data_IF_262376563837
#
_entry.id   IF_262376563837
#
_cell.length_a   1.000
_cell.length_b   1.000
_cell.length_c   1.000
_cell.angle_alpha   90.00
_cell.angle_beta   90.00
_cell.angle_gamma   90.00
#
_symmetry.space_group_name_H-M   'P 1'
#
loop_
_entity.id
_entity.type
_entity.pdbx_description
1 polymer ?
#
# COMPACT_ATOMS: atom_id res chain seq x y z
N UNK A 1 44.50 41.65 10.26
CA UNK A 1 42.91 40.88 10.81
C UNK A 1 41.93 40.15 9.50
N UNK A 2 42.48 41.39 8.25
CA UNK A 2 41.47 41.19 6.98
C UNK A 2 41.66 39.84 6.27
N UNK A 3 43.13 39.66 6.50
CA UNK A 3 43.06 38.10 5.72
C UNK A 3 42.85 36.62 6.02
N UNK A 4 42.28 36.57 7.39
CA UNK A 4 41.18 35.63 7.99
C UNK A 4 40.05 36.04 7.61
N UNK A 5 39.52 37.00 7.40
CA UNK A 5 38.16 37.52 7.78
C UNK A 5 37.32 36.94 5.89
N UNK A 6 38.81 37.48 4.69
CA UNK A 6 37.77 37.36 4.00
C UNK A 6 37.26 36.27 3.28
N UNK A 7 38.24 34.73 3.23
CA UNK A 7 38.52 33.83 3.22
C UNK A 7 37.32 33.13 3.86
N UNK A 8 36.83 33.18 5.20
CA UNK A 8 35.94 33.05 6.10
C UNK A 8 34.42 33.45 5.45
N UNK A 9 34.37 34.91 5.44
CA UNK A 9 33.20 35.35 5.28
C UNK A 9 32.78 34.86 3.33
N UNK A 10 33.69 34.33 2.41
CA UNK A 10 33.64 34.14 1.29
C UNK A 10 32.96 32.48 1.56
N UNK A 11 33.63 31.45 2.36
CA UNK A 11 33.47 30.17 2.30
C UNK A 11 31.92 30.08 3.38
N UNK A 12 31.49 31.04 4.36
CA UNK A 12 30.35 31.09 4.98
C UNK A 12 29.03 31.76 3.82
N UNK A 13 29.61 32.34 2.91
CA UNK A 13 28.37 32.63 2.40
C UNK A 13 28.24 31.97 0.95
N UNK A 14 29.28 30.60 0.26
CA UNK A 14 28.93 30.47 -0.79
C UNK A 14 28.18 28.82 -0.13
N UNK A 15 28.57 28.63 1.52
CA UNK A 15 27.65 27.69 2.05
C UNK A 15 26.36 28.08 2.65
N UNK A 16 26.26 29.28 2.90
CA UNK A 16 24.33 29.72 3.07
C UNK A 16 23.59 30.07 1.17
N UNK A 17 24.42 30.15 0.79
CA UNK A 17 24.06 30.54 -1.01
C UNK A 17 23.82 28.69 -1.26
N UNK A 18 24.29 27.91 -1.00
CA UNK A 18 23.90 26.72 -1.55
C UNK A 18 23.10 26.09 -0.35
N UNK A 19 22.70 26.66 1.02
CA UNK A 19 22.14 25.63 1.49
C UNK A 19 20.59 25.05 0.61
N UNK A 20 20.07 26.16 -0.11
CA UNK A 20 18.69 25.88 -0.75
C UNK A 20 18.80 24.46 -1.82
N UNK A 21 20.00 24.94 -2.63
CA UNK A 21 20.46 24.11 -3.25
C UNK A 21 20.47 22.46 -3.20
N UNK A 22 21.35 22.77 -1.78
CA UNK A 22 21.61 21.41 -1.27
C UNK A 22 20.13 20.70 -0.22
N UNK A 23 19.15 21.97 -0.28
CA UNK A 23 17.88 21.08 0.28
C UNK A 23 16.93 20.82 -0.90
N UNK A 24 16.77 21.32 -2.38
CA UNK A 24 16.44 20.27 -3.21
C UNK A 24 17.19 19.04 -3.27
N UNK A 25 18.44 19.51 -3.65
CA UNK A 25 19.15 17.96 -4.26
C UNK A 25 18.52 16.76 -3.16
N UNK A 26 18.66 16.97 -1.68
CA UNK A 26 17.98 16.18 -0.84
C UNK A 26 16.51 15.81 -1.18
N UNK A 27 15.81 16.20 -1.43
CA UNK A 27 14.16 16.53 -2.15
C UNK A 27 14.03 15.38 -3.36
N UNK A 28 15.18 16.01 -4.61
CA UNK A 28 15.32 14.81 -5.47
C UNK A 28 15.89 13.57 -5.03
N UNK A 29 16.52 13.57 -3.95
CA UNK A 29 16.91 11.78 -4.10
C UNK A 29 15.86 11.43 -3.35
N UNK A 30 15.43 12.08 -2.68
CA UNK A 30 13.96 11.73 -2.01
C UNK A 30 13.11 11.04 -2.87
N UNK A 31 12.62 11.84 -3.73
CA UNK A 31 11.79 11.74 -5.21
C UNK A 31 12.02 10.57 -5.96
N UNK A 32 12.72 10.08 -6.36
CA UNK A 32 13.62 8.88 -6.98
C UNK A 32 13.25 7.72 -5.85
N UNK A 33 13.50 7.55 -4.91
CA UNK A 33 12.97 6.59 -3.64
C UNK A 33 11.55 6.45 -3.75
N UNK A 34 11.24 7.43 -3.32
CA UNK A 34 9.32 7.13 -3.26
C UNK A 34 8.88 6.82 -4.85
N UNK A 35 9.33 7.24 -5.80
CA UNK A 35 8.86 6.80 -7.40
C UNK A 35 9.59 5.28 -7.28
N UNK A 36 10.17 5.02 -6.64
CA UNK A 36 10.50 3.69 -7.16
C UNK A 36 9.95 2.16 -6.27
N UNK A 37 9.76 3.12 -4.74
CA UNK A 37 8.78 2.18 -3.93
C UNK A 37 7.37 2.54 -4.85
N UNK A 38 6.72 3.27 -5.05
CA UNK A 38 5.87 3.31 -5.10
C UNK A 38 5.28 2.29 -6.75
N UNK A 39 6.21 2.42 -7.58
CA UNK A 39 5.97 1.72 -8.63
C UNK A 39 6.71 -0.21 -8.39
N UNK A 40 7.16 -0.47 -7.54
CA UNK A 40 7.73 -1.29 -6.97
C UNK A 40 6.15 -1.95 -6.26
N UNK A 41 5.68 -1.29 -5.40
CA UNK A 41 4.25 -2.02 -4.58
C UNK A 41 3.19 -2.15 -5.96
N UNK A 42 3.10 -1.10 -6.88
CA UNK A 42 2.17 -0.84 -7.90
C UNK A 42 2.49 -2.31 -8.70
N UNK A 43 3.69 -2.78 -9.22
CA UNK A 43 4.23 -4.45 -9.67
C UNK A 43 3.73 -5.11 -8.34
N UNK A 44 4.57 -5.49 -7.21
CA UNK A 44 3.83 -6.29 -6.69
C UNK A 44 2.62 -6.65 -6.37
N UNK A 45 1.73 -5.23 -6.22
CA UNK A 45 0.00 -5.37 -5.84
C UNK A 45 -0.40 -5.93 -7.55
N UNK A 46 0.16 -6.01 -8.66
CA UNK A 46 -0.41 -5.99 -9.76
C UNK A 46 -0.16 -7.00 -10.01
N UNK A 47 1.14 -7.99 -9.71
CA UNK A 47 1.49 -9.11 -9.92
C UNK A 47 0.92 -10.37 -8.90
N UNK A 48 0.62 -9.78 -7.54
CA UNK A 48 -0.13 -10.81 -6.45
C UNK A 48 -1.64 -11.07 -6.79
N UNK A 49 -2.02 -10.70 -7.48
CA UNK A 49 -3.41 -10.84 -7.59
C UNK A 49 -4.25 -10.29 -6.69
N UNK A 50 -4.30 -8.89 -6.53
CA UNK A 50 -4.91 -8.35 -5.46
C UNK A 50 -6.38 -8.23 -5.52
N UNK A 51 -7.12 -8.75 -6.56
CA UNK A 51 -8.61 -9.10 -6.67
C UNK A 51 -8.84 -10.41 -5.98
N UNK A 52 -8.10 -11.34 -5.72
CA UNK A 52 -8.32 -12.57 -4.74
C UNK A 52 -8.09 -12.42 -2.90
N UNK A 53 -7.99 -11.43 -2.80
CA UNK A 53 -7.58 -10.96 -0.94
C UNK A 53 -8.44 -10.61 -0.84
N UNK A 54 -8.72 -10.37 0.71
CA UNK A 54 -10.14 -10.13 1.38
C UNK A 54 -10.46 -8.43 0.93
N UNK A 55 -11.11 -7.42 0.66
CA UNK A 55 -11.84 -6.46 0.34
C UNK A 55 -10.60 -5.40 1.93
N UNK A 56 -10.58 -5.77 3.03
CA UNK A 56 -9.95 -4.72 3.97
C UNK A 56 -8.43 -5.09 3.32
N UNK A 57 -7.74 -6.16 2.79
CA UNK A 57 -6.26 -6.08 2.38
C UNK A 57 -6.35 -5.18 0.94
N UNK A 58 -7.12 -5.41 0.57
CA UNK A 58 -7.51 -4.74 -1.03
C UNK A 58 -7.29 -2.57 -0.77
N UNK A 59 -8.79 -2.18 0.02
CA UNK A 59 -8.98 -1.09 0.47
C UNK A 59 -7.11 -0.78 1.23
N UNK A 60 -6.57 -1.38 2.38
CA UNK A 60 -5.25 -1.15 2.76
C UNK A 60 -4.32 -0.80 1.57
N UNK A 61 -4.42 -1.94 0.69
CA UNK A 61 -3.40 -1.53 -0.22
C UNK A 61 -3.56 -0.68 -0.80
N UNK A 62 -4.57 -0.28 -1.49
CA UNK A 62 -5.12 0.52 -2.34
C UNK A 62 -4.62 2.37 -1.51
N UNK A 63 -5.05 2.30 -0.49
CA UNK A 63 -4.64 3.82 0.21
C UNK A 63 -3.22 3.66 0.72
N UNK A 64 -2.11 2.54 0.87
CA UNK A 64 -0.92 2.46 0.85
C UNK A 64 -0.32 3.40 -0.58
N UNK A 65 -1.11 2.64 -1.57
CA UNK A 65 -0.15 3.15 -2.60
C UNK A 65 -0.98 5.13 -2.84
N UNK A 66 -1.99 4.92 -2.83
CA UNK A 66 -2.22 6.94 -2.58
C UNK A 66 -1.54 7.53 -1.52
N UNK A 67 -1.12 6.99 -0.48
CA UNK A 67 -0.52 7.54 0.68
C UNK A 67 1.54 7.63 -0.27
N UNK A 68 1.65 7.47 -0.88
CA UNK A 68 3.11 6.67 -1.63
C UNK A 68 2.66 7.70 -2.76
N UNK A 69 1.84 7.97 -3.57
CA UNK A 69 1.57 9.31 -4.95
C UNK A 69 1.48 10.39 -3.78
N UNK A 70 1.17 10.63 -2.65
CA UNK A 70 0.73 12.02 -2.26
C UNK A 70 1.60 12.30 -1.28
N UNK A 71 2.94 11.34 -1.10
CA UNK A 71 4.12 11.96 -0.59
C UNK A 71 4.64 11.92 -1.51
N UNK A 72 5.29 11.68 -3.06
CA UNK A 72 5.67 12.05 -4.10
C UNK A 72 5.52 13.67 -4.78
N UNK A 73 3.92 14.09 -4.45
CA UNK A 73 3.35 14.98 -4.87
C UNK A 73 3.69 16.09 -3.86
N UNK A 74 3.66 15.95 -2.94
CA UNK A 74 4.39 16.88 -1.65
C UNK A 74 5.90 17.07 -1.42
N UNK A 75 6.62 16.11 -2.01
CA UNK A 75 8.17 15.77 -2.56
C UNK A 75 8.08 16.92 -3.42
N UNK A 76 7.75 16.72 -4.86
CA UNK A 76 7.65 17.66 -5.30
C UNK A 76 7.18 19.23 -5.54
N UNK A 77 6.42 19.42 -4.65
CA UNK A 77 5.82 20.90 -4.21
C UNK A 77 7.36 21.20 -3.07
N UNK A 78 7.69 20.24 -2.57
CA UNK A 78 8.84 20.93 -1.72
C UNK A 78 9.87 22.02 -3.22
N UNK A 79 10.34 20.84 -4.12
CA UNK A 79 11.48 21.09 -4.68
C UNK A 79 11.16 22.06 -5.76
N UNK A 80 9.60 21.84 -6.45
CA UNK A 80 8.90 22.67 -7.52
C UNK A 80 8.64 24.22 -6.93
N UNK A 81 7.92 24.10 -6.18
CA UNK A 81 7.38 25.87 -6.22
C UNK A 81 8.48 26.84 -5.81
N UNK A 82 8.53 27.44 -6.03
CA UNK A 82 9.22 28.61 -5.43
C UNK A 82 8.80 29.77 -3.83
N UNK A 83 9.58 29.79 -3.20
CA UNK A 83 8.78 30.54 -1.63
C UNK A 83 8.24 31.92 -2.71
N UNK A 84 7.42 32.43 -1.97
CA UNK A 84 6.53 33.89 -2.61
C UNK A 84 7.50 34.78 -1.62
N UNK A 85 7.68 35.73 -1.97
CA UNK A 85 8.39 36.84 -1.21
C UNK A 85 7.43 37.45 -0.94
N UNK A 86 7.34 38.00 0.53
CA UNK A 86 6.33 39.04 0.91
C UNK A 86 7.26 40.50 0.15
N UNK A 87 6.55 41.41 -0.24
CA UNK A 87 7.38 42.56 -0.94
C UNK A 87 8.32 43.00 0.41
N UNK A 88 9.60 43.18 0.46
CA UNK A 88 10.68 43.90 0.91
C UNK A 88 10.37 45.52 0.87
N UNK A 89 11.26 45.98 1.81
CA UNK A 89 11.39 47.40 1.61
C UNK A 89 12.31 47.56 0.43
N UNK A 90 11.73 48.48 -1.10
CA UNK A 90 12.41 48.22 -2.23
C UNK A 90 13.72 48.74 -2.41
N UNK A 91 13.97 49.96 -1.13
CA UNK A 91 15.82 50.22 -1.39
C UNK A 91 16.33 49.95 -0.10
N UNK A 92 17.60 49.23 -0.37
CA UNK A 92 18.40 48.68 1.00
C UNK A 92 19.23 49.98 0.43
N UNK A 93 19.71 50.51 1.88
CA UNK A 93 20.85 51.94 1.74
C UNK A 93 22.13 51.65 2.26
N UNK A 94 22.57 49.98 2.66
CA UNK A 94 23.88 49.97 2.89
C UNK A 94 24.02 48.55 2.66
N UNK A 95 25.66 48.20 2.47
CA UNK A 95 25.72 46.83 2.17
C UNK A 95 26.12 45.46 3.27
N UNK A 96 25.88 46.34 4.44
CA UNK A 96 25.90 45.40 5.36
C UNK A 96 24.42 45.00 5.48
N UNK A 97 23.52 45.92 4.77
CA UNK A 97 22.19 45.88 5.08
C UNK A 97 21.93 44.86 3.97
N UNK A 98 22.33 44.73 2.90
CA UNK A 98 22.23 44.12 1.78
C UNK A 98 22.47 42.58 2.20
N UNK A 99 23.83 42.36 2.70
CA UNK A 99 24.34 41.00 2.80
C UNK A 99 23.68 40.46 4.19
N UNK A 100 22.78 41.60 4.77
CA UNK A 100 21.88 40.89 6.32
C UNK A 100 20.50 40.28 5.67
N UNK A 101 20.23 41.02 4.68
CA UNK A 101 18.89 40.52 4.09
C UNK A 101 19.28 39.49 3.13
N UNK A 102 20.24 39.28 2.26
CA UNK A 102 20.54 38.22 1.79
C UNK A 102 20.34 37.01 2.46
N UNK A 103 21.20 36.69 3.58
CA UNK A 103 21.37 35.72 4.67
C UNK A 103 19.74 35.75 4.97
N UNK A 104 19.67 36.13 5.58
CA UNK A 104 17.94 36.27 6.14
C UNK A 104 17.38 35.24 5.19
N UNK A 105 16.88 36.16 4.00
CA UNK A 105 15.74 35.54 3.21
C UNK A 105 16.72 34.36 2.55
N UNK A 106 17.72 33.78 2.67
CA UNK A 106 17.96 32.61 2.39
C UNK A 106 18.09 31.40 3.87
N UNK A 107 18.28 31.84 4.51
CA UNK A 107 16.98 31.51 6.13
C UNK A 107 15.70 30.48 6.10
N UNK A 108 14.96 31.73 5.85
CA UNK A 108 13.42 31.88 5.35
C UNK A 108 12.98 30.86 4.44
N UNK A 109 14.38 30.99 3.09
CA UNK A 109 13.74 29.99 2.07
C UNK A 109 13.56 28.36 2.50
N UNK A 110 15.28 28.21 3.23
CA UNK A 110 15.13 27.08 3.77
C UNK A 110 14.52 26.37 4.44
N UNK A 111 14.32 27.34 5.29
CA UNK A 111 13.42 27.45 6.46
C UNK A 111 11.64 26.43 5.97
N UNK A 112 11.08 27.49 5.50
CA UNK A 112 10.03 26.88 4.44
C UNK A 112 10.48 25.69 3.57
N UNK A 113 11.78 25.22 2.78
CA UNK A 113 11.51 24.05 2.51
C UNK A 113 11.59 23.28 3.51
N UNK A 114 12.29 23.53 4.01
CA UNK A 114 11.88 21.93 5.65
C UNK A 114 10.86 21.36 6.35
N UNK A 115 10.01 23.00 6.44
CA UNK A 115 8.92 22.83 6.69
C UNK A 115 7.86 21.71 5.42
N UNK A 116 8.45 21.87 4.50
CA UNK A 116 7.51 21.53 3.58
C UNK A 116 8.20 19.80 3.12
N UNK A 117 9.31 19.47 3.28
CA UNK A 117 9.97 18.68 3.50
C UNK A 117 9.64 17.65 4.99
N UNK A 118 9.27 18.16 5.93
CA UNK A 118 8.94 17.66 6.72
C UNK A 118 7.56 16.95 7.30
N UNK A 119 6.34 17.98 6.22
CA UNK A 119 5.29 17.09 6.15
C UNK A 119 5.60 15.64 5.45
N UNK A 120 6.04 15.97 3.83
CA UNK A 120 6.47 15.18 3.38
C UNK A 120 6.81 13.53 3.85
N UNK A 121 8.13 13.87 4.62
CA UNK A 121 8.56 12.86 5.28
C UNK A 121 7.50 12.39 6.11
N UNK A 122 6.71 12.53 6.87
CA UNK A 122 5.21 12.44 8.05
C UNK A 122 4.16 11.39 7.15
N UNK A 123 4.35 11.98 5.94
CA UNK A 123 3.33 11.14 5.29
C UNK A 123 3.87 10.02 4.08
N UNK A 124 5.45 9.98 4.29
CA UNK A 124 5.99 9.04 3.42
C UNK A 124 6.17 7.57 4.67
N UNK A 125 6.24 8.51 5.74
CA UNK A 125 6.64 7.28 7.10
C UNK A 125 5.16 6.75 7.16
N UNK A 126 4.43 7.53 7.35
CA UNK A 126 2.38 6.51 7.25
C UNK A 126 3.04 6.02 6.42
N UNK A 127 3.00 6.15 5.13
CA UNK A 127 2.97 5.52 4.04
C UNK A 127 3.86 4.02 3.70
N UNK A 128 4.76 3.94 4.61
CA UNK A 128 6.03 3.10 4.88
C UNK A 128 5.22 2.44 6.04
N UNK A 129 4.57 2.53 7.17
CA UNK A 129 3.62 1.85 8.21
C UNK A 129 2.56 1.32 7.26
N UNK A 130 1.92 1.77 6.77
CA UNK A 130 0.57 1.22 5.55
C UNK A 130 1.70 0.45 4.98
N UNK A 131 2.76 0.05 4.36
CA UNK A 131 3.31 -1.11 3.28
C UNK A 131 3.64 -1.97 4.69
N UNK A 132 3.60 -1.93 5.34
CA UNK A 132 4.36 -3.14 6.31
C UNK A 132 3.05 -3.84 6.74
N UNK A 133 1.85 -2.56 6.77
CA UNK A 133 0.60 -4.05 7.79
C UNK A 133 0.13 -4.14 6.38
N UNK A 134 -0.24 -3.69 5.13
CA UNK A 134 -0.02 -4.35 3.79
C UNK A 134 -0.05 -5.68 3.67
N UNK A 135 1.26 -5.52 3.72
CA UNK A 135 2.26 -6.98 4.09
C UNK A 135 1.71 -8.02 4.81
N UNK A 136 1.70 -7.74 6.04
CA UNK A 136 1.24 -8.31 7.31
C UNK A 136 -0.10 -9.13 7.45
N UNK A 137 -1.01 -8.20 6.65
CA UNK A 137 -2.20 -8.34 6.23
C UNK A 137 -2.40 -9.64 4.53
N UNK A 138 -1.41 -9.19 4.49
CA UNK A 138 -1.42 -9.65 3.17
C UNK A 138 -0.89 -11.50 3.51
N UNK A 139 0.02 -12.04 4.23
CA UNK A 139 0.74 -13.12 5.11
C UNK A 139 -0.39 -13.67 6.06
N UNK A 140 -1.02 -12.92 6.45
CA UNK A 140 -2.02 -13.29 7.76
C UNK A 140 -3.21 -13.92 7.31
N UNK A 141 -3.81 -13.13 6.71
CA UNK A 141 -5.20 -13.29 6.42
C UNK A 141 -5.10 -13.86 4.87
N UNK A 142 -4.36 -14.52 4.93
CA UNK A 142 -4.84 -15.66 3.17
C UNK A 142 -5.45 -14.68 2.12
N UNK A 143 -5.40 -15.43 0.88
CA UNK A 143 -6.36 -15.26 -0.11
C UNK A 143 -8.04 -15.41 0.38
N UNK A 144 -9.13 -14.90 -0.16
CA UNK A 144 -10.72 -15.06 -0.07
C UNK A 144 -10.53 -15.96 -0.97
N UNK A 145 -10.92 -17.65 -0.45
CA UNK A 145 -11.51 -18.30 -0.76
C UNK A 145 -12.90 -18.45 -1.64
N UNK A 146 -12.90 -17.93 -2.85
CA UNK A 146 -14.15 -17.83 -3.73
C UNK A 146 -15.07 -18.74 -3.43
N UNK A 147 -16.08 -18.69 -2.41
CA UNK A 147 -17.36 -19.57 -2.19
C UNK A 147 -18.66 -19.18 -3.09
N UNK A 148 -19.25 -20.48 -3.84
CA UNK A 148 -20.28 -19.79 -4.46
C UNK A 148 -21.20 -20.30 -4.27
N UNK A 149 -22.51 -20.37 -3.75
CA UNK A 149 -23.71 -21.51 -3.74
C UNK A 149 -23.83 -22.21 -5.20
N UNK A 150 -23.36 -23.76 -4.43
CA UNK A 150 -23.69 -25.03 -5.92
C UNK A 150 -24.09 -26.27 -4.99
N UNK A 151 -24.19 -27.42 -5.94
CA UNK A 151 -24.71 -28.35 -5.33
C UNK A 151 -23.53 -29.77 -6.03
N UNK A 152 -22.89 -30.04 -5.06
CA UNK A 152 -22.50 -31.35 -5.58
C UNK A 152 -23.01 -32.68 -5.68
N UNK A 153 -22.83 -32.93 -7.08
CA UNK A 153 -23.48 -34.25 -7.16
C UNK A 153 -22.56 -35.37 -7.10
N UNK A 154 -22.90 -36.78 -6.37
CA UNK A 154 -21.60 -37.56 -5.82
C UNK A 154 -21.99 -38.75 -6.40
N UNK A 155 -21.20 -39.47 -6.42
CA UNK A 155 -20.46 -41.39 -7.03
C UNK A 155 -21.96 -42.22 -6.04
N UNK A 156 -22.23 -43.01 -6.73
CA UNK A 156 -23.03 -44.21 -5.72
C UNK A 156 -21.82 -44.74 -4.81
N UNK A 157 -20.62 -44.67 -4.96
CA UNK A 157 -19.48 -45.47 -4.34
C UNK A 157 -19.71 -44.31 -2.62
N UNK A 158 -19.92 -42.99 -2.73
CA UNK A 158 -19.27 -42.16 -1.41
C UNK A 158 -20.76 -42.17 -1.14
N UNK A 159 -21.75 -42.73 -1.37
CA UNK A 159 -23.16 -42.15 -0.65
C UNK A 159 -23.18 -43.24 0.93
N UNK A 160 -22.74 -44.32 1.12
CA UNK A 160 -22.65 -44.62 2.30
C UNK A 160 -21.69 -43.79 3.26
N UNK A 161 -20.28 -43.28 3.35
CA UNK A 161 -20.02 -42.82 4.00
C UNK A 161 -20.26 -41.23 4.45
N UNK A 162 -20.78 -40.32 3.16
CA UNK A 162 -21.97 -39.29 3.07
C UNK A 162 -23.10 -39.45 4.04
N UNK A 163 -23.92 -40.70 4.48
CA UNK A 163 -24.96 -40.81 4.65
C UNK A 163 -24.65 -40.98 6.55
N UNK A 164 -23.46 -41.38 6.64
CA UNK A 164 -22.69 -41.78 8.20
C UNK A 164 -22.60 -40.28 8.34
N UNK A 165 -21.94 -39.65 8.02
CA UNK A 165 -22.03 -37.89 7.80
C UNK A 165 -23.11 -36.83 8.86
N UNK A 166 -23.86 -37.39 7.50
CA UNK A 166 -24.73 -36.42 7.32
C UNK A 166 -26.23 -36.59 8.04
N UNK A 167 -26.29 -38.23 8.20
CA UNK A 167 -27.37 -39.13 8.66
C UNK A 167 -28.67 -38.85 7.81
N UNK A 168 -28.31 -38.49 6.81
CA UNK A 168 -29.57 -39.00 5.90
C UNK A 168 -28.63 -38.89 4.55
N UNK A 169 -29.87 -40.19 3.56
CA UNK A 169 -29.01 -40.86 2.64
C UNK A 169 -29.86 -40.01 1.64
N UNK A 170 -28.46 -39.14 1.31
CA UNK A 170 -28.23 -38.03 0.02
C UNK A 170 -27.60 -38.37 -1.13
N UNK A 171 -27.65 -37.77 -2.06
CA UNK A 171 -26.48 -38.07 -3.40
C UNK A 171 -26.07 -36.84 -3.94
N UNK A 172 -26.33 -35.90 -3.09
CA UNK A 172 -26.40 -34.39 -3.64
C UNK A 172 -26.15 -33.54 -2.17
N UNK A 173 -25.48 -32.82 -2.50
CA UNK A 173 -24.79 -31.76 -1.64
C UNK A 173 -24.95 -30.26 -1.53
N UNK A 174 -26.14 -29.75 -1.15
CA UNK A 174 -26.30 -28.58 -1.30
C UNK A 174 -25.17 -27.52 -0.47
N UNK A 175 -24.41 -26.47 -0.76
CA UNK A 175 -23.62 -25.55 -0.32
C UNK A 175 -22.98 -24.54 -0.98
N UNK A 176 -22.35 -23.84 -0.06
CA UNK A 176 -21.18 -22.85 -0.80
C UNK A 176 -19.71 -24.16 -0.77
N UNK A 177 -20.05 -23.99 -2.31
CA UNK A 177 -18.44 -24.48 -3.23
C UNK A 177 -17.32 -23.62 -3.00
N UNK A 178 -16.05 -24.16 -2.57
CA UNK A 178 -15.13 -23.26 -3.21
C UNK A 178 -14.22 -23.69 -4.78
N UNK A 179 -13.93 -22.25 -5.43
CA UNK A 179 -14.04 -22.75 -6.91
C UNK A 179 -12.68 -23.03 -6.87
N UNK A 180 -11.54 -22.75 -6.27
CA UNK A 180 -9.96 -23.75 -6.29
C UNK A 180 -10.06 -24.93 -5.58
N UNK A 181 -11.14 -25.18 -4.99
CA UNK A 181 -11.23 -26.54 -4.52
C UNK A 181 -10.99 -27.44 -5.74
N UNK A 182 -12.44 -26.93 -6.69
CA UNK A 182 -12.56 -27.84 -7.81
C UNK A 182 -10.76 -28.67 -9.11
N UNK A 183 -10.09 -27.70 -8.84
CA UNK A 183 -8.54 -27.80 -9.39
C UNK A 183 -8.00 -28.94 -8.50
N UNK A 184 -8.29 -29.31 -6.93
CA UNK A 184 -7.38 -29.54 -6.04
C UNK A 184 -8.23 -31.56 -5.86
N UNK A 185 -7.68 -32.69 -5.35
CA UNK A 185 -7.82 -33.81 -5.19
C UNK A 185 -8.86 -33.68 -4.37
N UNK A 186 -9.57 -32.63 -3.54
CA UNK A 186 -10.70 -32.65 -2.77
C UNK A 186 -11.67 -31.29 -3.22
N UNK A 187 -12.96 -31.36 -3.45
CA UNK A 187 -13.75 -30.64 -3.48
C UNK A 187 -14.34 -30.12 -2.01
N UNK A 188 -13.59 -29.02 -1.71
CA UNK A 188 -14.45 -27.98 -0.47
C UNK A 188 -15.85 -27.74 -0.69
N UNK A 189 -16.84 -27.86 0.33
CA UNK A 189 -18.47 -27.32 0.23
C UNK A 189 -18.58 -27.22 1.90
N UNK A 190 -19.06 -26.14 1.73
CA UNK A 190 -19.91 -25.83 3.04
C UNK A 190 -21.12 -25.83 3.24
N UNK A 191 -21.69 -27.10 3.41
CA UNK A 191 -22.99 -27.77 3.63
C UNK A 191 -24.22 -26.63 4.03
N UNK A 192 -25.23 -26.46 3.52
CA UNK A 192 -26.28 -25.71 4.13
C UNK A 192 -26.92 -25.85 5.48
N UNK A 193 -27.32 -25.20 6.51
CA UNK A 193 -26.92 -25.50 7.59
C UNK A 193 -28.54 -26.24 7.89
N UNK A 194 -27.88 -27.42 8.73
CA UNK A 194 -28.52 -28.87 9.00
C UNK A 194 -28.38 -29.72 7.80
N UNK A 195 -27.91 -29.65 6.75
CA UNK A 195 -27.79 -30.06 5.23
C UNK A 195 -26.67 -31.36 6.20
N UNK A 196 -25.71 -31.77 7.00
CA UNK A 196 -25.24 -32.85 7.54
C UNK A 196 -24.24 -32.43 9.01
N UNK A 197 -25.69 -32.56 9.52
CA UNK A 197 -25.32 -32.22 11.15
C UNK A 197 -24.65 -31.08 11.72
N UNK A 198 -24.22 -30.59 12.71
CA UNK A 198 -24.19 -29.37 13.19
C UNK A 198 -22.51 -28.85 13.37
N UNK A 199 -21.61 -29.82 13.02
CA UNK A 199 -20.20 -30.02 14.05
C UNK A 199 -19.42 -29.58 12.59
N UNK A 200 -19.34 -29.72 11.02
CA UNK A 200 -18.48 -29.81 10.01
C UNK A 200 -19.17 -28.48 9.39
N UNK A 201 -17.77 -26.99 9.81
CA UNK A 201 -17.81 -26.25 8.87
C UNK A 201 -17.32 -25.95 7.43
N UNK A 202 -16.86 -27.42 7.16
CA UNK A 202 -16.43 -27.70 5.51
C UNK A 202 -16.51 -29.15 5.47
N UNK A 203 -16.91 -29.60 4.34
CA UNK A 203 -17.18 -30.87 3.67
C UNK A 203 -16.22 -31.35 2.79
N UNK A 204 -14.88 -32.01 2.66
CA UNK A 204 -14.04 -31.90 1.85
C UNK A 204 -14.47 -33.75 1.27
N UNK A 205 -14.82 -33.42 -0.01
CA UNK A 205 -15.00 -34.45 -0.60
C UNK A 205 -14.14 -34.62 -2.00
N UNK A 206 -13.51 -36.19 -2.07
CA UNK A 206 -12.40 -36.86 -2.74
C UNK A 206 -13.08 -36.21 -4.07
N UNK A 207 -12.39 -35.79 -5.14
CA UNK A 207 -12.78 -35.31 -6.53
C UNK A 207 -13.00 -36.70 -7.49
N UNK A 208 -12.84 -37.59 -7.32
CA UNK A 208 -13.19 -39.17 -7.25
C UNK A 208 -14.60 -39.50 -7.10
N UNK A 209 -14.98 -39.11 -5.76
CA UNK A 209 -16.69 -39.31 -5.80
C UNK A 209 -17.53 -38.11 -6.19
N UNK A 210 -16.99 -36.94 -6.46
CA UNK A 210 -17.44 -35.95 -7.53
C UNK A 210 -18.09 -36.82 -8.57
N UNK A 211 -19.36 -36.51 -8.98
CA UNK A 211 -19.63 -37.03 -10.56
C UNK A 211 -20.18 -35.63 -11.22
N UNK A 212 -20.29 -34.68 -10.70
CA UNK A 212 -21.09 -32.98 -11.32
C UNK A 212 -20.93 -32.38 -10.24
N UNK A 213 -20.88 -30.83 -10.65
CA UNK A 213 -20.70 -29.41 -9.54
C UNK A 213 -21.69 -28.68 -10.75
N UNK A 214 -22.56 -28.39 -9.95
CA UNK A 214 -23.64 -27.34 -10.55
C UNK A 214 -23.60 -26.14 -9.91
N UNK A 215 -23.84 -25.12 -10.73
CA UNK A 215 -23.67 -23.44 -9.93
C UNK A 215 -25.21 -23.61 -9.20
N UNK A 216 -25.31 -22.67 -8.81
CA UNK A 216 -26.86 -22.05 -8.71
C UNK A 216 -26.30 -20.40 -9.30
N UNK A 217 -27.07 -20.21 -10.16
CA UNK A 217 -27.25 -18.68 -11.09
C UNK A 217 -27.99 -18.31 -10.10
N UNK A 218 -27.08 -16.82 -9.79
CA UNK A 218 -27.40 -16.10 -8.41
C UNK A 218 -28.84 -15.05 -9.23
#
# INVERSE_FOLDING_TARGET
MDAVIVPVTEAYYSQRVQSGFNARVRAQAAQSTITLFAGGLIAALTVTTLADRGKVTQIVAIATVGLWLLAALLYMRAVAFPVVELPGPNYVTSREALIRSVLEKANDEAEEIDKRQGHANWVAAAAVAMSVLTFALGVLVGPKKESVPGIVILQPSYRNTLTMLCGKKTDRVEGMVTKDSLGTPFVEVKPTKNACGSKSEFLQIPRSAVKAVRWQDA
#
